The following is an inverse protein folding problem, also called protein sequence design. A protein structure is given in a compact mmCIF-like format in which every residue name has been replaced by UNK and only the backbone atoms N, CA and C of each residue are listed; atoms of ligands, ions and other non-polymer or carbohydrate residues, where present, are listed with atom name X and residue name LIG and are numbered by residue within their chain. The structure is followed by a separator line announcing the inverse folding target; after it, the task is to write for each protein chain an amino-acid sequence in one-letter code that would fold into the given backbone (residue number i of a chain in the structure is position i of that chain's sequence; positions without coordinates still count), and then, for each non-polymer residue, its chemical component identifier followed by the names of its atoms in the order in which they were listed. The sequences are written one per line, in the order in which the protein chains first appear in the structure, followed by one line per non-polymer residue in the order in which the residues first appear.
data_IF_684963268662
#
_entry.id   IF_684963268662
#
_cell.length_a   1.000
_cell.length_b   1.000
_cell.length_c   1.000
_cell.angle_alpha   90.00
_cell.angle_beta   90.00
_cell.angle_gamma   90.00
#
_symmetry.space_group_name_H-M   'P 1'
#
loop_
_entity.id
_entity.type
_entity.pdbx_description
1 polymer ?
#
# COMPACT_ATOMS: atom_id res chain seq x y z
N UNK A 1 -13.68 -3.95 -25.02
CA UNK A 1 -12.77 -3.78 -24.47
C UNK A 1 -13.05 -3.73 -22.46
N UNK A 2 -12.04 -4.67 -21.95
CA UNK A 2 -12.46 -4.53 -20.76
C UNK A 2 -11.88 -3.26 -20.02
N UNK A 3 -12.96 -2.72 -19.11
CA UNK A 3 -12.97 -1.79 -18.22
C UNK A 3 -10.84 -2.06 -17.33
N UNK A 4 -10.53 -0.98 -17.14
CA UNK A 4 -9.30 -0.66 -16.77
C UNK A 4 -9.36 -1.34 -15.18
N UNK A 5 -9.23 -2.43 -14.64
CA UNK A 5 -8.74 -3.01 -12.99
C UNK A 5 -8.42 -1.38 -12.64
N UNK A 6 -9.49 -1.18 -11.11
CA UNK A 6 -9.43 -0.16 -10.80
C UNK A 6 -10.24 -0.53 -9.26
N UNK A 7 -9.37 -0.59 -8.04
CA UNK A 7 -9.85 -0.53 -6.68
C UNK A 7 -10.21 0.91 -5.85
N UNK A 8 -10.43 1.94 -6.83
CA UNK A 8 -10.94 3.66 -5.86
C UNK A 8 -9.61 4.17 -5.79
N UNK A 9 -8.73 4.00 -6.15
CA UNK A 9 -7.72 4.82 -5.87
C UNK A 9 -7.78 5.91 -6.56
N UNK A 10 -7.14 7.25 -6.14
CA UNK A 10 -7.40 8.34 -6.69
C UNK A 10 -6.07 9.11 -7.72
N UNK A 11 -6.25 8.34 -8.56
CA UNK A 11 -4.85 9.06 -9.29
C UNK A 11 -4.74 10.73 -10.07
N UNK A 12 -5.39 11.04 -9.51
CA UNK A 12 -4.99 13.04 -9.99
C UNK A 12 -3.83 13.55 -8.73
N UNK A 13 -4.65 12.69 -7.69
CA UNK A 13 -3.36 13.10 -6.25
C UNK A 13 -1.79 12.26 -6.93
N UNK A 14 -2.21 11.04 -7.35
CA UNK A 14 -1.09 10.55 -8.11
C UNK A 14 -0.31 11.14 -8.75
N UNK A 15 -0.87 11.81 -10.21
CA UNK A 15 -0.07 12.48 -10.75
C UNK A 15 0.44 14.00 -10.23
N UNK A 16 -0.66 14.81 -9.28
CA UNK A 16 0.51 15.85 -8.53
C UNK A 16 1.30 15.48 -7.53
N UNK A 17 1.58 14.49 -6.89
CA UNK A 17 2.55 13.99 -6.49
C UNK A 17 4.09 13.52 -7.46
N UNK A 18 3.75 12.75 -8.59
CA UNK A 18 4.75 12.29 -9.44
C UNK A 18 5.00 13.49 -10.16
N UNK A 19 4.47 14.62 -10.22
CA UNK A 19 4.89 15.87 -10.95
C UNK A 19 5.89 16.96 -10.26
N UNK A 20 5.31 17.40 -9.11
CA UNK A 20 5.68 18.09 -7.75
C UNK A 20 7.27 17.43 -7.77
N UNK A 21 7.33 15.97 -7.07
CA UNK A 21 8.95 15.24 -7.37
C UNK A 21 10.03 15.14 -8.03
N UNK A 22 9.34 15.26 -9.77
CA UNK A 22 10.24 15.53 -10.80
C UNK A 22 10.75 17.61 -10.97
N UNK A 23 9.63 17.82 -10.36
CA UNK A 23 10.15 19.42 -10.46
C UNK A 23 10.72 20.64 -9.47
N UNK A 24 11.49 19.94 -8.42
CA UNK A 24 12.20 20.42 -7.37
C UNK A 24 13.88 20.08 -8.00
N UNK A 25 14.72 20.96 -7.52
CA UNK A 25 15.85 20.97 -7.79
C UNK A 25 16.52 20.24 -7.04
N UNK A 26 15.80 19.62 -5.65
CA UNK A 26 16.36 18.51 -5.07
C UNK A 26 16.25 17.35 -5.65
N UNK A 27 16.97 16.67 -6.62
CA UNK A 27 16.58 15.57 -6.63
C UNK A 27 15.89 14.17 -6.23
N UNK A 28 14.16 13.87 -6.35
CA UNK A 28 13.90 12.87 -5.21
C UNK A 28 13.50 12.01 -6.31
N UNK A 29 13.75 10.84 -5.72
CA UNK A 29 13.21 9.17 -6.82
C UNK A 29 11.67 8.94 -5.93
N UNK A 30 10.73 8.97 -7.17
CA UNK A 30 9.24 8.59 -6.47
C UNK A 30 9.10 7.17 -6.95
N UNK A 31 8.94 6.53 -5.49
CA UNK A 31 8.75 5.41 -5.72
C UNK A 31 7.25 4.81 -5.67
N UNK A 32 7.23 4.67 -7.33
CA UNK A 32 5.78 4.30 -7.82
C UNK A 32 5.29 3.00 -7.38
N UNK A 33 4.82 2.43 -6.25
CA UNK A 33 4.42 1.43 -5.73
C UNK A 33 2.73 1.12 -5.93
N UNK A 34 2.25 2.24 -6.66
CA UNK A 34 0.38 2.49 -6.17
C UNK A 34 0.15 1.25 -7.47
N UNK A 35 0.25 0.97 -8.17
CA UNK A 35 -0.42 -0.10 -9.10
C UNK A 35 -0.08 -1.10 -9.04
N UNK A 36 1.04 -1.58 -8.67
CA UNK A 36 1.66 -2.72 -8.00
C UNK A 36 1.16 -3.24 -6.61
N UNK A 37 0.87 -2.52 -5.97
CA UNK A 37 0.01 -2.32 -4.68
C UNK A 37 -1.14 -3.13 -4.63
N UNK A 38 -2.06 -2.54 -5.83
CA UNK A 38 -3.45 -2.54 -5.86
C UNK A 38 -3.77 -4.25 -6.65
N UNK A 39 -2.62 -4.74 -7.02
CA UNK A 39 -2.77 -6.63 -7.16
C UNK A 39 -2.85 -7.08 -6.13
N UNK A 40 -2.35 -6.40 -4.73
CA UNK A 40 -2.13 -7.32 -3.62
C UNK A 40 -3.55 -7.27 -2.81
N UNK A 41 -4.27 -7.40 -3.02
CA UNK A 41 -5.61 -8.06 -2.41
C UNK A 41 -5.44 -8.55 -1.06
N UNK A 42 -4.85 -9.85 -1.62
CA UNK A 42 -4.04 -10.83 -0.54
C UNK A 42 -3.42 -9.93 -0.04
N UNK A 43 -2.85 -9.22 0.55
CA UNK A 43 -2.08 -8.73 1.98
C UNK A 43 -2.14 -8.05 2.94
N UNK A 44 -3.74 -8.25 2.86
CA UNK A 44 -3.88 -7.07 3.66
C UNK A 44 -4.19 -7.51 4.88
N UNK A 45 -4.17 -7.00 6.22
CA UNK A 45 -4.49 -7.41 7.78
C UNK A 45 -5.91 -7.98 7.65
N UNK A 46 -6.97 -7.52 6.72
CA UNK A 46 -8.18 -8.44 7.10
C UNK A 46 -8.95 -7.89 9.06
N UNK A 47 -9.11 -9.19 9.25
CA UNK A 47 -9.76 -9.13 10.67
C UNK A 47 -8.49 -9.70 11.37
N UNK A 48 -7.51 -9.80 11.02
CA UNK A 48 -6.34 -10.55 11.88
C UNK A 48 -5.47 -9.03 12.66
N UNK A 49 -6.20 -8.13 13.16
CA UNK A 49 -5.64 -6.80 13.33
C UNK A 49 -6.01 -6.50 15.08
N UNK A 50 -6.01 -5.56 15.18
CA UNK A 50 -6.08 -4.71 16.73
C UNK A 50 -7.41 -3.70 16.25
N UNK A 51 -8.30 -3.20 17.09
CA UNK A 51 -9.23 -2.12 17.53
C UNK A 51 -9.26 -1.87 18.62
N UNK A 52 -9.00 -0.44 18.68
CA UNK A 52 -8.81 0.56 19.98
C UNK A 52 -7.74 -0.39 20.98
N UNK A 53 -6.61 -1.07 20.36
CA UNK A 53 -5.09 -1.32 21.00
C UNK A 53 -5.64 -2.76 20.92
N UNK A 54 -6.47 -3.33 21.45
CA UNK A 54 -6.73 -5.17 21.38
C UNK A 54 -7.13 -5.98 20.29
N UNK A 55 -6.46 -7.19 20.09
CA UNK A 55 -7.28 -7.88 19.15
C UNK A 55 -8.45 -8.40 18.97
N UNK A 56 -9.35 -8.50 17.73
CA UNK A 56 -10.68 -8.74 17.64
C UNK A 56 -10.67 -9.84 18.08
N UNK A 57 -12.18 -9.88 18.72
CA UNK A 57 -12.38 -11.43 18.92
C UNK A 57 -13.30 -12.26 17.85
N UNK A 58 -13.46 -13.87 18.68
CA UNK A 58 -13.67 -14.69 17.50
C UNK A 58 -14.63 -14.14 16.62
N UNK A 59 -15.68 -13.74 17.58
CA UNK A 59 -17.23 -13.12 16.64
C UNK A 59 -16.77 -11.82 16.50
N UNK A 60 -16.14 -10.81 16.23
CA UNK A 60 -15.29 -9.93 15.74
C UNK A 60 -14.67 -10.42 14.38
N UNK A 61 -14.03 -11.51 13.91
CA UNK A 61 -13.50 -11.70 13.26
C UNK A 61 -14.47 -12.60 12.19
N UNK A 62 -15.65 -13.25 12.76
CA UNK A 62 -16.76 -13.87 12.03
C UNK A 62 -17.45 -12.94 11.00
N UNK A 63 -17.25 -11.36 11.52
CA UNK A 63 -17.82 -10.53 10.33
C UNK A 63 -16.96 -9.41 9.80
N UNK A 64 -16.12 -9.90 8.85
CA UNK A 64 -15.41 -8.87 7.77
C UNK A 64 -15.85 -7.98 7.49
N UNK A 65 -17.39 -7.59 6.92
CA UNK A 65 -18.16 -6.89 6.61
C UNK A 65 -17.93 -5.70 7.20
N UNK A 66 -18.45 -5.83 9.05
CA UNK A 66 -17.70 -4.73 9.97
C UNK A 66 -16.30 -4.35 10.19
N UNK A 67 -15.78 -5.36 10.54
CA UNK A 67 -13.89 -5.36 11.27
C UNK A 67 -12.89 -5.80 10.20
N UNK A 68 -12.94 -5.85 8.89
CA UNK A 68 -11.95 -6.39 8.05
C UNK A 68 -10.98 -4.73 7.79
N UNK A 69 -10.10 -4.74 7.77
CA UNK A 69 -8.96 -3.82 7.27
C UNK A 69 -8.60 -4.41 6.54
N UNK A 70 -8.93 -3.09 5.51
CA UNK A 70 -8.74 -3.47 3.98
C UNK A 70 -7.26 -2.34 3.42
N UNK A 71 -6.98 -1.10 4.64
CA UNK A 71 -6.09 -0.54 4.50
C UNK A 71 -4.54 -0.98 4.33
N UNK A 72 -4.39 -1.63 5.51
CA UNK A 72 -2.98 -1.83 6.46
C UNK A 72 -2.68 -3.13 5.79
N UNK A 73 -1.37 -3.59 6.37
CA UNK A 73 -0.58 -4.57 5.80
C UNK A 73 -0.12 -6.01 6.50
N UNK A 74 -0.40 -6.62 6.42
CA UNK A 74 0.17 -7.77 6.97
C UNK A 74 1.88 -7.58 6.91
N UNK A 75 2.54 -8.25 7.89
CA UNK A 75 4.40 -8.41 8.07
C UNK A 75 4.26 -9.93 8.28
N UNK A 76 4.95 -10.45 7.62
CA UNK A 76 5.91 -10.31 6.51
C UNK A 76 4.54 -9.90 5.60
N UNK A 77 5.25 -8.79 4.16
CA UNK A 77 4.25 -9.05 3.22
C UNK A 77 4.64 -7.92 2.03
N UNK A 78 3.62 -7.03 1.46
CA UNK A 78 3.95 -5.87 0.37
C UNK A 78 4.62 -4.77 1.09
N UNK A 79 4.66 -4.36 1.92
CA UNK A 79 5.64 -3.53 2.34
C UNK A 79 6.92 -3.48 2.54
N UNK A 80 7.67 -5.21 2.45
CA UNK A 80 8.84 -5.30 2.19
C UNK A 80 9.20 -5.45 1.05
N UNK A 81 8.06 -5.41 -0.20
CA UNK A 81 8.49 -4.99 -1.65
C UNK A 81 9.53 -3.78 -2.00
N UNK A 82 7.97 -3.11 -1.11
CA UNK A 82 8.54 -1.62 -1.22
C UNK A 82 10.02 -0.79 -0.54
N UNK A 83 10.26 -1.79 0.87
CA UNK A 83 11.98 -1.25 1.06
C UNK A 83 12.53 -2.28 0.22
N UNK A 84 12.47 -3.48 -0.77
CA UNK A 84 13.29 -3.69 -1.55
C UNK A 84 13.82 -2.74 -2.72
N UNK A 85 12.68 -1.48 -3.10
CA UNK A 85 13.23 -0.83 -3.78
C UNK A 85 13.86 0.19 -3.43
N UNK A 86 13.70 0.89 -1.88
CA UNK A 86 14.03 1.77 -1.34
C UNK A 86 15.89 1.33 -1.23
N UNK A 87 16.05 -0.10 -0.36
CA UNK A 87 17.29 -0.76 -0.67
C UNK A 87 18.16 -0.34 -1.73
N UNK A 88 17.44 -1.10 -3.02
CA UNK A 88 18.19 -0.97 -3.93
C UNK A 88 18.32 0.39 -4.88
N UNK A 89 18.01 1.32 -4.10
CA UNK A 89 18.13 2.58 -4.62
C UNK A 89 19.54 3.08 -3.78
N UNK A 90 19.45 3.12 -2.39
CA UNK A 90 20.73 3.22 -1.05
C UNK A 90 21.58 2.34 -1.91
N UNK A 91 21.88 0.90 -2.19
CA UNK A 91 23.05 0.23 -2.65
C UNK A 91 23.26 0.82 -4.29
N UNK A 92 22.81 1.13 -5.20
CA UNK A 92 22.69 1.57 -6.37
C UNK A 92 23.52 3.10 -6.21
N UNK A 93 23.75 3.47 -5.49
CA UNK A 93 24.62 4.63 -4.77
C UNK A 93 25.78 4.31 -4.21
N UNK A 94 26.31 3.17 -2.93
CA UNK A 94 27.13 2.91 -2.69
C UNK A 94 28.20 2.34 -3.66
#
# INVERSE_FOLDING_TARGET
MSMPFSVGTDYRLFSVAENVTRSLKVPVYFLNITRLSEFRKDAHTSVHTIRQGKMLTPEQQADPNTYADCIHWCLPGLPDTWNEFLYTRIISRS
#
